data_IF_627388384312
#
_entry.id   IF_627388384312
#
_cell.length_a   1.000
_cell.length_b   1.000
_cell.length_c   1.000
_cell.angle_alpha   90.00
_cell.angle_beta   90.00
_cell.angle_gamma   90.00
#
_symmetry.space_group_name_H-M   'P 1'
#
loop_
_entity.id
_entity.type
_entity.pdbx_description
1 polymer ?
#
# COMPACT_ATOMS: atom_id res chain seq x y z
N UNK A 1 -26.03 12.34 25.05
CA UNK A 1 -25.54 11.07 24.86
C UNK A 1 -25.76 10.63 23.98
N UNK A 2 -25.91 10.57 22.65
CA UNK A 2 -24.39 9.94 21.97
C UNK A 2 -24.69 10.27 20.03
N UNK A 3 -24.43 11.46 19.65
CA UNK A 3 -24.46 11.96 18.17
C UNK A 3 -23.17 11.85 17.81
N UNK A 4 -22.27 11.09 17.89
CA UNK A 4 -20.76 10.66 17.29
C UNK A 4 -20.70 9.60 16.35
N UNK A 5 -21.25 9.09 15.69
CA UNK A 5 -20.95 8.03 14.43
C UNK A 5 -21.68 8.24 13.56
N UNK A 6 -21.94 9.85 12.61
CA UNK A 6 -21.78 10.16 11.45
C UNK A 6 -21.15 10.80 10.80
N UNK A 7 -19.90 11.16 11.13
CA UNK A 7 -18.64 11.39 10.03
C UNK A 7 -17.95 10.30 10.24
N UNK A 8 -18.55 8.71 9.84
CA UNK A 8 -17.05 8.12 8.54
C UNK A 8 -17.19 8.64 7.55
N UNK A 9 -16.16 9.16 7.00
CA UNK A 9 -15.87 9.63 5.47
C UNK A 9 -15.80 8.27 4.51
N UNK A 10 -17.31 8.09 3.82
CA UNK A 10 -17.25 6.74 2.90
C UNK A 10 -16.26 6.92 2.05
N UNK A 11 -14.79 6.03 2.29
CA UNK A 11 -13.79 6.55 1.38
C UNK A 11 -14.26 4.84 0.65
N UNK A 12 -15.09 4.00 0.11
CA UNK A 12 -15.17 3.29 -0.05
C UNK A 12 -15.38 3.92 -1.66
N UNK A 13 -16.26 5.15 -2.17
CA UNK A 13 -16.17 5.48 -3.56
C UNK A 13 -14.97 6.09 -4.38
N UNK A 14 -14.45 6.81 -3.29
CA UNK A 14 -13.21 7.40 -3.69
C UNK A 14 -12.00 6.32 -4.33
N UNK A 15 -11.82 4.66 -3.48
CA UNK A 15 -11.05 4.32 -3.96
C UNK A 15 -11.53 3.13 -4.78
N UNK A 16 -13.03 3.15 -5.07
CA UNK A 16 -13.31 2.36 -6.41
C UNK A 16 -12.98 3.13 -7.48
N UNK A 17 -13.66 4.39 -7.68
CA UNK A 17 -12.99 5.18 -8.81
C UNK A 17 -11.44 5.21 -9.08
N UNK A 18 -10.48 5.19 -7.66
CA UNK A 18 -8.93 4.95 -8.23
C UNK A 18 -8.60 3.21 -8.62
N UNK A 19 -9.29 2.34 -8.18
CA UNK A 19 -9.03 1.35 -9.10
C UNK A 19 -9.65 1.61 -10.01
N UNK A 20 -10.78 1.77 -10.64
CA UNK A 20 -10.95 1.99 -11.72
C UNK A 20 -10.22 2.48 -13.00
N UNK A 21 -9.65 3.84 -12.31
CA UNK A 21 -9.80 4.76 -12.84
C UNK A 21 -7.73 4.38 -13.23
N UNK A 22 -7.23 3.75 -12.44
CA UNK A 22 -5.53 3.42 -13.02
C UNK A 22 -5.88 1.89 -13.00
N UNK A 23 -7.24 1.06 -13.50
CA UNK A 23 -7.20 -0.22 -13.81
C UNK A 23 -6.38 -1.27 -12.88
N UNK A 24 -5.85 -0.88 -12.02
CA UNK A 24 -5.73 -2.12 -10.73
C UNK A 24 -5.52 -3.43 -10.74
N UNK A 25 -6.49 -3.68 -11.07
CA UNK A 25 -6.80 -5.21 -11.35
C UNK A 25 -6.14 -5.88 -12.75
N UNK A 26 -5.75 -5.03 -13.41
CA UNK A 26 -4.66 -5.50 -14.86
C UNK A 26 -3.58 -5.15 -14.37
N UNK A 27 -2.81 -4.06 -13.53
CA UNK A 27 -1.87 -4.33 -13.31
C UNK A 27 -1.28 -5.33 -12.09
N UNK A 28 -2.19 -5.59 -11.29
CA UNK A 28 -1.65 -6.39 -10.79
C UNK A 28 -1.67 -7.65 -11.62
N UNK A 29 -2.60 -8.34 -12.44
CA UNK A 29 -2.21 -9.22 -12.99
C UNK A 29 -0.91 -9.11 -14.42
N UNK A 30 -0.72 -7.64 -14.38
CA UNK A 30 0.89 -7.74 -15.52
C UNK A 30 1.72 -8.06 -14.44
N UNK A 31 1.74 -7.94 -12.96
CA UNK A 31 2.59 -7.93 -11.85
C UNK A 31 2.85 -9.22 -11.15
N UNK A 32 2.31 -10.34 -12.11
CA UNK A 32 2.42 -12.00 -11.67
C UNK A 32 1.64 -11.91 -10.49
N UNK A 33 0.54 -11.56 -10.12
CA UNK A 33 -0.44 -11.63 -8.94
C UNK A 33 -1.74 -12.07 -9.50
N UNK A 34 -1.21 -13.63 -9.29
CA UNK A 34 -2.08 -14.70 -9.45
C UNK A 34 -2.47 -15.05 -8.62
N UNK A 35 -4.12 -15.42 -8.78
CA UNK A 35 -4.86 -16.13 -7.96
C UNK A 35 -4.61 -17.62 -8.30
N UNK A 36 -4.30 -18.52 -6.81
CA UNK A 36 -3.81 -19.30 -6.53
C UNK A 36 -5.57 -20.23 -5.34
N UNK A 37 -5.87 -19.15 -4.86
CA UNK A 37 -7.06 -20.39 -4.28
C UNK A 37 -7.96 -18.93 -3.23
N UNK A 38 -8.74 -19.07 -3.01
CA UNK A 38 -10.30 -18.22 -2.32
C UNK A 38 -9.91 -16.45 -2.98
N UNK A 39 -10.20 -16.03 -2.02
CA UNK A 39 -10.05 -14.35 -2.20
C UNK A 39 -9.38 -14.19 -4.12
N UNK A 40 -9.59 -13.25 -4.56
CA UNK A 40 -8.82 -12.60 -5.93
C UNK A 40 -7.44 -11.39 -4.94
N UNK A 41 -6.38 -11.96 -5.52
CA UNK A 41 -5.39 -10.39 -5.29
C UNK A 41 -6.00 -9.17 -5.32
N UNK A 42 -7.01 -8.68 -6.27
CA UNK A 42 -7.36 -7.44 -6.60
C UNK A 42 -8.43 -7.54 -5.12
N UNK A 43 -9.07 -8.28 -4.75
CA UNK A 43 -10.17 -8.04 -3.91
C UNK A 43 -8.88 -7.56 -2.39
N UNK A 44 -8.07 -8.98 -2.30
CA UNK A 44 -6.88 -8.59 -1.49
C UNK A 44 -6.60 -7.48 -1.44
N UNK A 45 -5.79 -6.65 -2.20
CA UNK A 45 -4.99 -5.34 -2.20
C UNK A 45 -5.86 -4.65 -1.62
N UNK A 46 -7.21 -4.75 -2.50
CA UNK A 46 -8.42 -3.21 -2.14
C UNK A 46 -8.58 -3.01 -0.68
N UNK A 47 -8.92 -4.45 0.20
CA UNK A 47 -9.17 -4.55 1.24
C UNK A 47 -7.89 -4.08 2.11
N UNK A 48 -7.09 -4.63 1.80
CA UNK A 48 -5.56 -3.54 2.41
C UNK A 48 -5.50 -2.25 2.37
N UNK A 49 -5.85 -1.59 1.58
CA UNK A 49 -5.57 -0.28 0.85
C UNK A 49 -7.00 0.53 1.30
N UNK A 50 -7.99 0.53 1.27
CA UNK A 50 -8.83 0.57 2.14
C UNK A 50 -8.81 0.64 3.71
N UNK A 51 -8.15 -0.18 4.51
CA UNK A 51 -8.05 -0.33 5.90
C UNK A 51 -6.66 0.89 6.49
N UNK A 52 -6.08 0.96 4.84
CA UNK A 52 -5.75 2.20 5.56
C UNK A 52 -5.92 4.05 5.89
N UNK A 53 -6.82 3.70 4.94
CA UNK A 53 -7.75 5.26 5.60
C UNK A 53 -8.87 5.06 6.11
N UNK A 54 -9.39 4.04 6.45
CA UNK A 54 -10.00 3.82 7.82
C UNK A 54 -9.09 3.55 8.75
N UNK A 55 -8.13 3.66 9.30
CA UNK A 55 -7.13 3.39 10.16
C UNK A 55 -7.67 2.21 11.11
N UNK A 56 -7.77 1.02 10.56
CA UNK A 56 -8.25 -0.50 11.71
C UNK A 56 -7.39 -1.01 10.93
N UNK A 57 -6.94 -2.01 12.23
CA UNK A 57 -6.12 -3.22 11.99
C UNK A 57 -7.11 -3.94 11.93
N UNK A 58 -6.04 -5.34 10.87
CA UNK A 58 -6.79 -6.62 10.84
C UNK A 58 -7.82 -7.38 11.86
N UNK A 59 -7.19 -7.24 13.22
CA UNK A 59 -7.95 -7.64 14.19
C UNK A 59 -9.36 -6.75 14.67
N UNK A 60 -9.15 -5.61 14.46
CA UNK A 60 -10.45 -4.56 14.74
C UNK A 60 -11.08 -4.91 13.51
N UNK A 61 -11.12 -5.34 12.73
CA UNK A 61 -11.63 -5.74 11.27
C UNK A 61 -12.21 -6.91 11.39
N UNK A 62 -11.83 -7.93 11.63
CA UNK A 62 -12.31 -9.18 12.15
C UNK A 62 -13.47 -9.13 13.42
N UNK A 63 -13.12 -8.48 14.37
CA UNK A 63 -14.07 -8.01 15.60
C UNK A 63 -15.56 -7.45 15.39
N UNK A 64 -15.46 -7.20 14.01
CA UNK A 64 -16.68 -6.15 13.99
C UNK A 64 -17.91 -7.06 13.38
N UNK A 65 -18.06 -8.39 13.56
CA UNK A 65 -18.97 -9.03 12.72
C UNK A 65 -18.90 -9.61 11.14
N UNK A 66 -18.09 -9.28 10.72
CA UNK A 66 -17.85 -9.60 9.39
C UNK A 66 -17.51 -10.90 8.65
N UNK A 67 -17.79 -11.96 9.22
CA UNK A 67 -16.92 -13.49 9.28
C UNK A 67 -16.97 -14.18 8.05
N UNK A 68 -18.22 -14.13 7.83
CA UNK A 68 -19.07 -15.09 6.59
C UNK A 68 -18.55 -14.95 5.27
N UNK A 69 -18.39 -13.34 4.72
CA UNK A 69 -18.11 -13.00 3.38
C UNK A 69 -16.42 -12.61 3.10
N UNK A 70 -15.89 -12.76 3.92
CA UNK A 70 -14.30 -11.95 4.10
C UNK A 70 -13.06 -12.20 4.37
N UNK A 71 -12.25 -12.42 3.89
CA UNK A 71 -10.63 -13.06 4.08
C UNK A 71 -10.21 -13.12 5.34
N UNK A 72 -10.32 -14.16 6.27
CA UNK A 72 -9.77 -14.43 7.66
C UNK A 72 -7.83 -13.46 7.12
N UNK A 73 -7.38 -13.71 8.29
CA UNK A 73 -5.92 -13.13 8.17
C UNK A 73 -5.18 -14.25 7.72
N UNK A 74 -5.14 -15.16 8.05
CA UNK A 74 -4.48 -16.02 7.04
C UNK A 74 -4.58 -15.93 5.70
N UNK A 75 -5.20 -15.55 4.67
CA UNK A 75 -5.49 -14.93 3.37
C UNK A 75 -5.11 -14.25 3.24
N UNK A 76 -5.09 -13.11 4.21
CA UNK A 76 -4.25 -11.44 4.02
C UNK A 76 -2.39 -11.67 4.01
N UNK A 77 -2.40 -12.30 5.35
CA UNK A 77 -0.68 -12.59 5.22
C UNK A 77 -0.06 -13.57 4.16
N UNK A 78 -0.95 -14.55 3.40
CA UNK A 78 -0.27 -15.19 2.40
C UNK A 78 -0.42 -14.43 1.21
N UNK A 79 -1.45 -13.37 1.49
CA UNK A 79 -1.10 -12.34 0.36
C UNK A 79 0.13 -11.38 0.32
N UNK A 80 0.08 -10.73 1.42
CA UNK A 80 1.60 -9.74 1.71
C UNK A 80 2.56 -10.79 1.68
N UNK A 81 3.00 -11.80 1.71
CA UNK A 81 3.99 -12.97 2.23
C UNK A 81 4.56 -13.73 0.58
N UNK A 82 3.61 -13.59 -0.25
CA UNK A 82 4.08 -14.25 -1.35
C UNK A 82 5.09 -13.86 -2.10
N UNK A 83 5.98 -14.63 -1.97
CA UNK A 83 7.77 -14.60 -3.12
C UNK A 83 7.61 -14.52 -4.54
N UNK A 84 5.93 -14.60 -5.08
CA UNK A 84 5.26 -14.63 -6.24
C UNK A 84 5.08 -13.44 -6.75
N UNK A 85 4.91 -12.84 -6.39
CA UNK A 85 4.15 -11.14 -6.57
C UNK A 85 5.12 -10.48 -6.30
N UNK A 86 5.37 -9.80 -7.96
CA UNK A 86 6.15 -8.50 -8.22
C UNK A 86 5.76 -7.48 -7.86
N UNK A 87 5.87 -7.11 -6.32
CA UNK A 87 5.51 -5.89 -6.05
C UNK A 87 6.30 -4.63 -6.44
N UNK A 88 7.68 -4.82 -7.00
CA UNK A 88 8.25 -3.63 -7.42
C UNK A 88 8.17 -3.49 -8.99
N UNK A 89 7.35 -4.13 -9.56
CA UNK A 89 6.73 -3.97 -10.82
C UNK A 89 5.48 -3.15 -10.94
N UNK A 90 4.38 -3.78 -9.71
CA UNK A 90 3.22 -3.34 -9.62
C UNK A 90 3.62 -1.69 -9.70
N UNK A 91 4.27 -1.76 -8.00
CA UNK A 91 4.84 -0.10 -7.80
C UNK A 91 4.97 0.85 -9.16
N UNK A 92 5.86 0.10 -9.62
CA UNK A 92 6.61 0.87 -11.09
C UNK A 92 5.51 1.13 -12.12
N UNK A 93 4.81 0.00 -12.38
CA UNK A 93 3.44 -0.27 -13.59
C UNK A 93 2.20 1.52 -12.62
N UNK A 94 1.76 1.64 -11.97
CA UNK A 94 1.09 2.12 -11.36
C UNK A 94 1.78 3.63 -11.05
N UNK A 95 2.83 3.91 -10.41
CA UNK A 95 3.84 4.58 -10.93
C UNK A 95 3.42 5.42 -12.48
N UNK A 96 3.94 5.17 -13.31
CA UNK A 96 3.85 5.45 -14.49
C UNK A 96 2.52 5.61 -15.02
N UNK A 97 1.20 4.77 -14.71
CA UNK A 97 -0.37 5.20 -14.92
C UNK A 97 -0.61 6.74 -14.00
N UNK A 98 -0.15 6.64 -13.00
CA UNK A 98 -0.34 8.11 -12.07
C UNK A 98 0.03 9.21 -12.70
N UNK A 99 1.64 8.84 -13.16
CA UNK A 99 2.36 10.12 -13.60
C UNK A 99 1.87 10.57 -15.10
N UNK A 100 1.40 9.66 -16.25
CA UNK A 100 0.73 9.92 -16.90
C UNK A 100 -0.60 10.88 -17.14
N UNK A 101 -1.25 10.54 -16.04
CA UNK A 101 -2.70 10.55 -15.98
C UNK A 101 -2.34 12.00 -15.56
N UNK A 102 -1.60 12.70 -14.57
CA UNK A 102 -1.10 13.92 -14.25
C UNK A 102 -0.52 14.51 -15.01
N UNK A 103 0.40 13.95 -15.79
CA UNK A 103 1.47 14.86 -16.89
C UNK A 103 0.59 15.86 -17.26
N UNK A 104 -0.88 15.44 -18.11
CA UNK A 104 -1.91 15.87 -18.69
C UNK A 104 -2.86 17.14 -18.31
N UNK A 105 -2.19 17.11 -16.90
CA UNK A 105 -2.72 18.28 -16.29
C UNK A 105 -1.02 19.18 -16.15
N UNK A 106 -0.34 19.29 -16.52
CA UNK A 106 0.88 20.15 -16.29
C UNK A 106 1.31 20.61 -17.81
N UNK A 107 1.92 21.85 -17.48
CA UNK A 107 2.51 21.92 -19.13
C UNK A 107 3.45 21.63 -19.75
N UNK A 108 3.52 21.84 -21.38
CA UNK A 108 4.37 21.01 -22.30
C UNK A 108 5.38 21.62 -21.85
N UNK A 109 5.41 22.62 -21.94
CA UNK A 109 7.12 23.39 -21.16
C UNK A 109 7.92 22.89 -19.90
N UNK A 110 7.28 22.27 -19.24
CA UNK A 110 7.62 21.76 -17.72
C UNK A 110 9.01 20.71 -17.70
N UNK A 111 9.47 21.15 -17.04
CA UNK A 111 10.68 20.17 -16.66
C UNK A 111 10.49 19.15 -16.08
N UNK A 112 10.80 17.75 -16.22
CA UNK A 112 9.99 16.65 -15.84
C UNK A 112 12.00 16.08 -15.00
N UNK A 113 11.80 15.99 -13.32
CA UNK A 113 12.69 15.42 -12.51
C UNK A 113 12.14 14.19 -12.15
N UNK A 114 13.28 13.22 -11.65
CA UNK A 114 13.11 12.19 -10.93
C UNK A 114 13.90 12.82 -9.49
N UNK A 115 13.44 12.52 -8.44
CA UNK A 115 13.92 12.91 -7.27
C UNK A 115 14.41 11.76 -6.29
N UNK A 116 15.26 11.47 -5.97
CA UNK A 116 15.66 10.36 -4.90
C UNK A 116 15.72 10.58 -3.63
N UNK A 117 15.34 10.09 -2.92
CA UNK A 117 15.12 10.68 -1.40
C UNK A 117 15.28 9.43 -0.37
N UNK A 118 16.26 8.81 0.69
CA UNK A 118 16.17 8.16 1.35
C UNK A 118 15.97 8.68 2.72
N UNK A 119 15.10 8.05 3.44
CA UNK A 119 14.24 7.97 4.49
C UNK A 119 14.91 6.90 5.65
N UNK A 120 14.66 6.81 6.99
CA UNK A 120 15.08 6.06 7.72
C UNK A 120 13.40 5.18 7.94
N UNK A 121 13.26 4.03 7.76
CA UNK A 121 11.88 2.93 7.76
C UNK A 121 12.42 2.57 9.02
N UNK A 122 11.65 2.66 10.46
CA UNK A 122 12.24 2.56 11.93
C UNK A 122 10.72 1.11 12.31
N UNK A 123 12.06 0.16 12.53
CA UNK A 123 11.49 -1.21 12.84
C UNK A 123 11.99 -1.55 14.28
N UNK A 124 11.54 -0.78 15.04
CA UNK A 124 12.47 -1.28 16.64
C UNK A 124 11.40 -2.17 17.31
N UNK A 125 10.64 -2.44 17.43
CA UNK A 125 9.56 -3.89 17.78
C UNK A 125 9.37 -4.67 17.46
N UNK A 126 10.39 -5.18 15.68
CA UNK A 126 10.22 -5.92 15.14
C UNK A 126 11.48 -7.24 15.25
N UNK A 127 11.39 -8.02 15.19
CA UNK A 127 12.20 -8.74 15.91
C UNK A 127 12.61 -9.88 14.57
N UNK A 128 12.10 -10.34 13.70
CA UNK A 128 12.52 -10.73 12.39
C UNK A 128 11.17 -10.45 11.25
N UNK A 129 11.94 -9.00 10.62
CA UNK A 129 11.38 -8.58 9.43
C UNK A 129 12.05 -8.29 7.95
N UNK A 130 11.74 -8.46 6.85
CA UNK A 130 12.58 -8.28 5.94
C UNK A 130 13.69 -7.12 5.85
N UNK A 131 15.31 -7.31 5.58
CA UNK A 131 15.93 -6.21 5.80
C UNK A 131 15.97 -5.32 7.03
N UNK A 132 16.05 -5.98 7.83
CA UNK A 132 16.18 -5.55 9.28
C UNK A 132 17.55 -5.73 9.94
N UNK A 133 17.95 -4.23 9.94
CA UNK A 133 19.42 -4.09 10.47
C UNK A 133 19.58 -3.08 11.58
N UNK A 134 20.88 -2.84 12.27
CA UNK A 134 20.93 -1.93 13.11
C UNK A 134 21.22 -0.77 12.72
N UNK A 135 20.94 0.35 12.11
CA UNK A 135 21.19 1.36 11.48
C UNK A 135 21.25 2.48 12.64
N UNK A 136 22.54 3.45 11.73
CA UNK A 136 22.43 4.79 12.72
C UNK A 136 21.50 5.57 11.87
N UNK A 137 20.58 6.31 12.90
CA UNK A 137 19.93 7.65 12.51
C UNK A 137 20.57 9.13 12.53
N UNK A 138 21.11 9.66 11.56
CA UNK A 138 21.87 10.89 11.46
C UNK A 138 21.12 12.21 12.04
N UNK A 139 19.71 11.64 11.94
CA UNK A 139 18.68 13.07 12.67
C UNK A 139 17.89 13.00 13.97
N UNK A 140 18.04 11.87 14.27
CA UNK A 140 18.33 11.36 16.06
C UNK A 140 19.05 11.63 16.97
N UNK A 141 20.19 11.31 16.04
CA UNK A 141 22.01 10.73 16.50
C UNK A 141 21.68 9.03 17.11
N UNK A 142 21.32 8.55 17.14
CA UNK A 142 21.11 6.95 18.24
C UNK A 142 20.73 6.04 16.66
N UNK A 143 21.02 5.15 16.98
CA UNK A 143 20.54 3.64 16.62
C UNK A 143 19.32 3.08 16.51
N UNK A 144 18.45 2.57 15.62
CA UNK A 144 17.49 2.10 15.31
C UNK A 144 17.65 0.75 14.95
N UNK A 145 16.84 0.15 15.06
CA UNK A 145 16.78 -1.22 14.50
C UNK A 145 15.46 -1.19 13.22
N UNK A 146 16.15 -0.79 11.38
CA UNK A 146 15.16 -1.02 10.65
C UNK A 146 16.35 -1.07 9.08
N UNK A 147 15.62 -0.27 8.01
CA UNK A 147 16.34 0.06 6.95
C UNK A 147 16.55 1.22 6.41
N UNK A 148 17.38 1.91 5.50
CA UNK A 148 16.51 3.25 4.97
C UNK A 148 16.34 2.81 3.43
N UNK A 149 14.91 3.48 3.49
CA UNK A 149 14.14 3.58 2.34
C UNK A 149 13.86 4.11 1.22
N UNK A 150 14.91 3.58 0.10
CA UNK A 150 14.88 4.90 -0.88
C UNK A 150 13.79 5.16 -1.77
N UNK A 151 12.98 6.40 -1.75
CA UNK A 151 11.97 6.60 -2.69
C UNK A 151 12.26 7.62 -3.93
N UNK A 152 11.99 7.10 -4.78
CA UNK A 152 11.75 8.07 -6.40
C UNK A 152 10.50 8.74 -6.48
N UNK A 153 10.57 10.00 -6.40
CA UNK A 153 9.32 11.00 -6.47
C UNK A 153 9.66 11.77 -8.11
N UNK A 154 8.30 11.58 -8.49
CA UNK A 154 8.74 12.26 -9.55
C UNK A 154 7.69 13.59 -9.43
N UNK A 155 8.53 15.05 -9.74
CA UNK A 155 7.90 16.56 -10.04
C UNK A 155 7.28 16.71 -11.50
#
# INVERSE_FOLDING_TARGET
MNTTLQQDHDHKPYVNKFFDRYKIGTIIKKSNFNKVKGFTPAFLFKLIFVMVFVAKTMRNLLQSGYENEHPHKDAVYRFLNSTRYNWRKFLSLLSVAVVESLSILTSRDRVEVLMLDDSLFGRDRSKAVELLAKVYDHAEKKYRNGFRMLTLGWS
#
